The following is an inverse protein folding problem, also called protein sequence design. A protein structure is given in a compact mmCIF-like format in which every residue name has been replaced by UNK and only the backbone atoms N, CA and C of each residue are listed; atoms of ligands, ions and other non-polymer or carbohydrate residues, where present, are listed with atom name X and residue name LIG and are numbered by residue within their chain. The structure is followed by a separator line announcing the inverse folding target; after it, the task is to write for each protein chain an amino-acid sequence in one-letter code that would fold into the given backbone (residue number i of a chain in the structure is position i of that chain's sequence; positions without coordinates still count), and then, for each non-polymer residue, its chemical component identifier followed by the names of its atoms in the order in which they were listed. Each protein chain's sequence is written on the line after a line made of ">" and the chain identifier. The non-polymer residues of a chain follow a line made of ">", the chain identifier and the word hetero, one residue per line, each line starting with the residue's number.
data_IF_945177728221
#
_entry.id   IF_945177728221
#
_cell.length_a   1.000
_cell.length_b   1.000
_cell.length_c   1.000
_cell.angle_alpha   90.00
_cell.angle_beta   90.00
_cell.angle_gamma   90.00
#
_symmetry.space_group_name_H-M   'P 1'
#
loop_
_entity.id
_entity.type
_entity.pdbx_description
1 polymer ?
#
# COMPACT_ATOMS: atom_id res chain seq x y z
N UNK A 1 7.97 -11.45 -19.01
CA UNK A 1 9.14 -11.42 -18.36
C UNK A 1 8.98 -11.26 -16.78
N UNK A 2 8.66 -10.24 -16.04
CA UNK A 2 7.91 -9.96 -14.47
C UNK A 2 6.53 -10.73 -14.32
N UNK A 3 5.61 -11.27 -14.88
CA UNK A 3 4.69 -12.16 -14.89
C UNK A 3 5.61 -13.77 -14.20
N UNK A 4 6.25 -13.96 -15.33
CA UNK A 4 7.27 -15.10 -15.21
C UNK A 4 7.76 -15.25 -13.85
N UNK A 5 8.46 -14.60 -13.18
CA UNK A 5 9.37 -14.23 -11.93
C UNK A 5 7.91 -13.87 -10.44
N UNK A 6 7.23 -13.32 -10.91
CA UNK A 6 5.85 -13.56 -9.77
C UNK A 6 5.51 -15.04 -10.08
N UNK A 7 5.48 -15.96 -11.24
CA UNK A 7 4.59 -17.00 -11.36
C UNK A 7 5.56 -17.87 -10.38
N UNK A 8 6.74 -17.79 -10.82
CA UNK A 8 7.90 -18.79 -10.32
C UNK A 8 7.98 -18.34 -8.70
N UNK A 9 8.08 -17.14 -8.50
CA UNK A 9 8.54 -16.77 -6.56
C UNK A 9 7.12 -17.83 -5.93
N UNK A 10 5.65 -17.83 -6.65
CA UNK A 10 4.75 -18.19 -6.03
C UNK A 10 4.86 -19.48 -6.37
N UNK A 11 5.09 -19.99 -6.73
CA UNK A 11 5.20 -21.67 -7.32
C UNK A 11 6.59 -22.22 -6.76
N UNK A 12 7.01 -21.20 -6.17
CA UNK A 12 7.77 -21.96 -5.18
C UNK A 12 7.88 -22.25 -3.51
N UNK A 13 6.80 -20.70 -3.11
CA UNK A 13 6.31 -20.64 -1.90
C UNK A 13 5.09 -21.65 -2.09
N UNK A 14 4.21 -21.90 -2.54
CA UNK A 14 3.33 -22.73 -2.74
C UNK A 14 4.03 -24.17 -2.37
N UNK A 15 5.03 -24.53 -3.30
CA UNK A 15 5.80 -25.83 -3.07
C UNK A 15 6.77 -25.86 -2.19
N UNK A 16 7.38 -24.77 -1.19
CA UNK A 16 7.44 -24.52 -0.15
C UNK A 16 6.46 -25.11 1.07
N UNK A 17 5.63 -24.56 0.99
CA UNK A 17 4.46 -24.62 1.93
C UNK A 17 3.74 -25.82 1.81
N UNK A 18 3.75 -26.76 0.68
CA UNK A 18 3.68 -28.06 0.22
C UNK A 18 4.17 -28.93 1.10
N UNK A 19 5.90 -29.14 0.90
CA UNK A 19 6.85 -30.29 1.17
C UNK A 19 6.76 -29.68 2.95
N UNK A 20 6.43 -28.84 3.25
CA UNK A 20 6.22 -28.29 4.95
C UNK A 20 5.03 -28.60 5.43
N UNK A 21 4.10 -29.48 5.25
CA UNK A 21 3.13 -29.95 5.53
C UNK A 21 1.89 -28.59 6.16
N UNK A 22 2.08 -27.12 5.67
CA UNK A 22 1.49 -26.48 6.19
C UNK A 22 -0.37 -26.21 5.50
N UNK A 23 -0.60 -26.47 4.78
CA UNK A 23 -1.95 -27.02 4.35
C UNK A 23 -2.76 -28.17 5.07
N UNK A 24 -1.77 -28.98 5.16
CA UNK A 24 -2.17 -30.05 6.29
C UNK A 24 -3.30 -29.40 7.51
N UNK A 25 -2.89 -28.50 7.89
CA UNK A 25 -3.05 -27.65 9.24
C UNK A 25 -4.63 -27.49 9.01
N UNK A 26 -4.90 -26.78 7.49
CA UNK A 26 -6.55 -26.28 7.27
C UNK A 26 -7.31 -27.90 7.29
N UNK A 27 -6.66 -28.61 6.68
CA UNK A 27 -7.53 -29.74 6.69
C UNK A 27 -8.03 -30.70 8.07
N UNK A 28 -7.31 -30.26 8.93
CA UNK A 28 -7.52 -31.05 10.80
C UNK A 28 -8.85 -29.91 11.18
N UNK A 29 -9.20 -28.59 10.65
CA UNK A 29 -10.44 -27.99 11.12
C UNK A 29 -9.97 -27.14 11.89
N UNK A 30 -11.05 -26.35 12.56
CA UNK A 30 -10.83 -25.42 13.78
C UNK A 30 -10.59 -24.08 12.73
N UNK A 31 -10.65 -24.12 11.90
CA UNK A 31 -10.58 -22.45 11.39
C UNK A 31 -12.03 -21.93 11.78
N UNK A 32 -11.57 -20.72 12.06
CA UNK A 32 -12.32 -19.47 12.96
C UNK A 32 -13.49 -18.61 11.65
N UNK A 33 -14.45 -18.85 11.50
CA UNK A 33 -14.62 -17.65 10.34
C UNK A 33 -15.18 -16.27 10.46
N UNK A 34 -15.56 -16.33 11.45
CA UNK A 34 -15.68 -15.28 11.80
C UNK A 34 -14.67 -14.50 12.27
N UNK A 35 -13.42 -15.17 12.94
CA UNK A 35 -12.59 -14.04 12.32
C UNK A 35 -11.91 -13.44 11.28
N UNK A 36 -12.10 -14.46 10.56
CA UNK A 36 -11.91 -14.68 8.82
C UNK A 36 -12.56 -12.94 7.96
N UNK A 37 -13.81 -13.34 8.45
CA UNK A 37 -14.84 -11.79 8.06
C UNK A 37 -14.28 -10.77 8.57
N UNK A 38 -14.11 -10.42 9.89
CA UNK A 38 -13.25 -9.27 10.63
C UNK A 38 -12.55 -8.86 9.78
N UNK A 39 -11.15 -9.75 9.42
CA UNK A 39 -10.11 -9.34 8.83
C UNK A 39 -10.24 -8.62 7.46
N UNK A 40 -11.31 -9.78 6.85
CA UNK A 40 -12.05 -8.87 5.68
C UNK A 40 -12.72 -7.22 5.46
N UNK A 41 -13.19 -7.54 6.74
CA UNK A 41 -13.71 -6.07 6.97
C UNK A 41 -12.94 -5.12 7.68
N UNK A 42 -12.16 -5.09 8.27
CA UNK A 42 -10.82 -4.81 8.61
C UNK A 42 -10.49 -4.06 7.55
N UNK A 43 -9.43 -4.87 6.42
CA UNK A 43 -8.90 -4.70 4.90
C UNK A 43 -9.62 -3.62 4.22
N UNK A 44 -10.99 -4.42 4.11
CA UNK A 44 -12.15 -3.38 3.61
C UNK A 44 -12.06 -2.07 4.07
N UNK A 45 -11.99 -1.40 5.04
CA UNK A 45 -12.29 -0.35 5.95
C UNK A 45 -10.67 0.41 5.91
N UNK A 46 -9.91 -0.15 5.92
CA UNK A 46 -8.10 -0.13 5.87
C UNK A 46 -8.29 0.57 4.23
N UNK A 47 -8.62 0.04 3.29
CA UNK A 47 -8.86 0.27 1.89
C UNK A 47 -9.61 1.40 1.41
N UNK A 48 -10.85 1.50 2.02
CA UNK A 48 -11.40 2.73 1.72
C UNK A 48 -11.31 3.96 2.61
N UNK A 49 -10.84 4.22 3.48
CA UNK A 49 -9.70 5.00 4.52
C UNK A 49 -8.77 5.92 3.52
N UNK A 50 -7.94 4.92 2.77
CA UNK A 50 -7.31 4.89 1.90
C UNK A 50 -7.41 6.06 0.34
N UNK A 51 -8.95 5.34 -0.32
CA UNK A 51 -9.65 6.29 -1.13
C UNK A 51 -10.06 7.76 -0.58
N UNK A 52 -10.60 7.44 0.68
CA UNK A 52 -11.29 8.91 1.08
C UNK A 52 -10.34 9.74 1.23
N UNK A 53 -9.08 9.26 1.77
CA UNK A 53 -7.62 9.92 2.20
C UNK A 53 -7.66 10.47 0.52
N UNK A 54 -7.48 10.20 -0.38
CA UNK A 54 -7.39 10.32 -1.47
C UNK A 54 -7.94 11.50 -2.45
N UNK A 55 -9.41 11.19 -1.93
CA UNK A 55 -10.43 12.12 -2.52
C UNK A 55 -10.64 13.45 -1.48
N UNK A 56 -9.79 13.30 -0.48
CA UNK A 56 -9.60 14.88 0.30
C UNK A 56 -8.71 15.43 -0.75
N UNK A 57 -7.55 14.69 -0.83
CA UNK A 57 -6.25 15.25 -1.51
C UNK A 57 -6.73 15.86 -2.58
N UNK A 58 -7.61 15.11 -4.00
CA UNK A 58 -7.98 15.76 -5.03
C UNK A 58 -8.71 17.19 -5.07
N UNK A 59 -10.11 16.78 -3.95
CA UNK A 59 -10.89 17.99 -3.22
C UNK A 59 -10.16 18.85 -2.75
N UNK A 60 -9.23 19.01 -2.11
CA UNK A 60 -8.18 19.92 -1.50
C UNK A 60 -7.24 20.94 -2.74
N UNK A 61 -6.94 20.63 -3.48
CA UNK A 61 -6.74 21.30 -4.73
C UNK A 61 -8.11 21.90 -5.66
N UNK A 62 -8.98 21.89 -5.23
CA UNK A 62 -10.27 22.20 -5.71
C UNK A 62 -10.77 21.64 -7.26
N UNK A 63 -10.02 20.37 -7.19
CA UNK A 63 -10.81 19.57 -8.44
C UNK A 63 -12.27 19.05 -8.34
N UNK A 64 -12.98 19.26 -8.90
CA UNK A 64 -14.37 18.17 -9.24
C UNK A 64 -14.45 16.63 -9.21
N UNK A 65 -14.23 16.52 -7.77
CA UNK A 65 -15.09 15.07 -7.97
C UNK A 65 -15.93 14.51 -6.88
N UNK A 66 -16.37 13.25 -6.69
CA UNK A 66 -17.93 13.38 -6.43
C UNK A 66 -17.17 11.77 -5.20
N UNK A 67 -17.41 11.56 -3.54
CA UNK A 67 -16.79 10.68 -3.37
C UNK A 67 -16.86 9.57 -3.77
N UNK A 68 -18.08 8.96 -4.42
CA UNK A 68 -18.27 8.06 -4.65
C UNK A 68 -17.64 7.94 -6.23
N UNK A 69 -17.02 8.60 -6.77
CA UNK A 69 -16.07 8.59 -7.98
C UNK A 69 -14.80 7.96 -7.79
N UNK A 70 -14.55 8.60 -6.23
CA UNK A 70 -13.26 8.92 -6.17
C UNK A 70 -13.12 6.62 -5.24
N UNK A 71 -14.20 6.43 -4.72
CA UNK A 71 -14.26 4.97 -4.32
C UNK A 71 -14.26 4.08 -5.46
N UNK A 72 -15.09 4.41 -6.11
CA UNK A 72 -15.01 3.82 -7.41
C UNK A 72 -13.93 3.57 -8.78
N UNK A 73 -13.05 4.69 -8.79
CA UNK A 73 -11.55 4.68 -9.14
C UNK A 73 -10.65 4.40 -8.47
N UNK A 74 -11.08 4.61 -7.01
CA UNK A 74 -10.30 3.16 -5.97
C UNK A 74 -10.31 1.78 -6.23
N UNK A 75 -10.76 1.38 -6.24
CA UNK A 75 -11.47 0.17 -6.58
C UNK A 75 -10.73 -0.43 -8.09
N UNK A 76 -11.29 0.56 -8.87
CA UNK A 76 -10.64 -0.26 -10.37
C UNK A 76 -8.79 -0.12 -10.14
N UNK A 77 -8.89 1.16 -9.62
CA UNK A 77 -7.45 1.07 -9.69
C UNK A 77 -6.54 0.23 -8.90
N UNK A 78 -7.12 -0.28 -7.48
CA UNK A 78 -6.83 -1.44 -6.65
C UNK A 78 -6.93 -2.84 -7.54
N UNK A 79 -7.99 -3.45 -8.18
CA UNK A 79 -7.91 -4.28 -9.01
C UNK A 79 -6.56 -4.22 -10.05
N UNK A 80 -6.82 -2.86 -10.79
CA UNK A 80 -5.08 -3.00 -11.46
C UNK A 80 -3.98 -3.12 -11.15
N UNK A 81 -3.90 -2.79 -9.61
CA UNK A 81 -2.10 -2.65 -8.85
C UNK A 81 -1.81 -4.61 -9.53
N UNK A 82 -3.25 -5.23 -9.37
CA UNK A 82 -2.92 -7.45 -9.35
C UNK A 82 -2.72 -7.54 -10.99
N UNK A 83 -3.47 -7.06 -12.16
CA UNK A 83 -3.03 -7.26 -13.30
C UNK A 83 -1.97 -6.62 -13.82
N UNK A 84 -1.73 -5.11 -13.75
CA UNK A 84 -0.37 -4.61 -14.25
C UNK A 84 0.81 -4.63 -13.16
N UNK A 85 1.81 -4.52 -13.83
CA UNK A 85 3.14 -4.00 -13.40
C UNK A 85 3.00 -3.61 -12.36
N UNK A 86 3.81 -3.57 -10.90
CA UNK A 86 3.50 -2.79 -9.72
C UNK A 86 2.13 -2.47 -9.47
N UNK A 87 2.08 -1.01 -8.06
CA UNK A 87 1.17 -0.67 -7.80
C UNK A 87 1.13 0.88 -9.16
N UNK A 88 1.62 0.99 -9.66
CA UNK A 88 1.92 1.77 -10.80
C UNK A 88 0.71 1.95 -11.55
N UNK A 89 -0.44 0.92 -12.28
CA UNK A 89 -0.96 0.69 -13.04
C UNK A 89 -2.35 0.91 -12.93
N UNK A 90 -3.13 0.79 -11.47
CA UNK A 90 -4.03 1.42 -11.00
C UNK A 90 -3.69 2.27 -10.47
N UNK A 91 -2.55 3.41 -10.21
CA UNK A 91 -2.03 4.75 -9.90
C UNK A 91 -2.62 5.62 -10.86
N UNK A 92 -1.91 5.06 -12.24
CA UNK A 92 -2.11 5.53 -13.97
C UNK A 92 -3.79 5.76 -13.82
N UNK A 93 -4.29 4.85 -13.81
CA UNK A 93 -5.50 4.60 -14.07
C UNK A 93 -6.52 5.90 -12.90
N UNK A 94 -6.40 5.86 -11.99
CA UNK A 94 -6.76 7.61 -11.03
C UNK A 94 -6.44 8.16 -11.42
N UNK A 95 -5.75 8.65 -11.66
CA UNK A 95 -4.48 9.92 -12.05
C UNK A 95 -5.46 10.12 -13.96
N UNK A 96 -5.52 9.30 -14.68
CA UNK A 96 -6.13 9.25 -15.64
C UNK A 96 -7.84 9.65 -15.61
N UNK A 97 -8.53 9.13 -14.93
CA UNK A 97 -9.98 9.42 -14.82
C UNK A 97 -10.02 11.38 -14.28
N UNK A 98 -9.13 11.40 -13.08
CA UNK A 98 -9.25 12.91 -12.47
C UNK A 98 -9.16 13.75 -13.89
N UNK A 99 -7.78 13.37 -14.55
CA UNK A 99 -7.24 14.51 -15.80
C UNK A 99 -8.05 14.42 -16.81
N UNK A 100 -8.88 13.26 -16.82
CA UNK A 100 -9.83 13.70 -17.94
C UNK A 100 -10.98 14.14 -17.48
N UNK A 101 -11.39 14.28 -16.44
CA UNK A 101 -12.53 15.07 -15.86
C UNK A 101 -11.99 16.92 -15.94
N UNK A 102 -10.60 16.85 -15.97
CA UNK A 102 -9.75 17.98 -15.86
C UNK A 102 -9.11 18.53 -16.73
N UNK A 103 -9.47 18.45 -18.31
CA UNK A 103 -8.51 18.89 -18.94
C UNK A 103 -7.15 19.86 -19.13
N UNK A 104 -7.53 21.06 -18.50
CA UNK A 104 -6.73 22.57 -18.20
C UNK A 104 -5.92 21.68 -16.89
N UNK A 105 -6.35 20.70 -16.00
CA UNK A 105 -5.55 20.99 -14.83
C UNK A 105 -4.95 19.13 -14.75
N UNK A 106 -4.66 18.58 -15.81
CA UNK A 106 -4.10 17.22 -15.65
C UNK A 106 -2.98 17.26 -14.84
N UNK A 107 -1.99 17.74 -15.09
CA UNK A 107 -0.61 17.15 -13.91
C UNK A 107 -0.79 17.83 -12.72
N UNK A 108 -2.12 18.33 -11.76
CA UNK A 108 -2.60 18.72 -10.81
C UNK A 108 -2.98 17.49 -10.27
N UNK A 109 -3.89 16.77 -11.19
CA UNK A 109 -4.46 15.49 -11.21
C UNK A 109 -3.76 13.98 -10.88
N UNK A 110 -2.39 14.31 -11.82
CA UNK A 110 -1.20 13.30 -11.24
C UNK A 110 -0.66 13.67 -10.24
N UNK A 111 -0.38 14.78 -9.89
CA UNK A 111 0.03 15.28 -8.49
C UNK A 111 -0.66 14.79 -7.01
N UNK A 112 -2.05 14.79 -7.38
CA UNK A 112 -2.68 13.83 -6.32
C UNK A 112 -2.43 12.56 -5.91
N UNK A 113 -1.60 11.83 -6.91
CA UNK A 113 -1.60 10.22 -6.96
C UNK A 113 -0.05 10.51 -6.16
N UNK A 114 0.55 11.26 -6.86
CA UNK A 114 2.04 11.23 -6.20
C UNK A 114 1.91 11.44 -4.82
N UNK A 115 1.48 12.85 -4.29
CA UNK A 115 1.65 13.04 -2.57
C UNK A 115 0.56 12.12 -2.21
N UNK A 116 -0.35 11.26 -2.61
CA UNK A 116 -0.94 10.67 -1.89
C UNK A 116 -0.11 8.79 -1.67
N UNK A 117 0.73 8.41 -2.89
CA UNK A 117 1.94 7.61 -2.35
C UNK A 117 2.70 8.05 -1.60
N UNK A 118 3.08 9.52 -2.01
CA UNK A 118 4.52 9.53 -0.78
C UNK A 118 3.69 9.43 0.92
N UNK A 119 2.45 10.49 0.99
CA UNK A 119 2.43 10.44 2.46
C UNK A 119 2.16 9.08 2.94
N UNK A 120 1.21 7.81 2.15
CA UNK A 120 1.37 6.55 2.17
C UNK A 120 2.86 5.73 3.12
N UNK A 121 4.22 6.16 2.15
CA UNK A 121 4.79 5.57 2.21
C UNK A 121 5.77 6.59 3.65
N UNK A 122 5.51 7.76 3.80
CA UNK A 122 6.19 8.25 5.08
C UNK A 122 4.94 7.82 6.46
N UNK A 123 4.07 8.01 6.27
CA UNK A 123 3.49 6.85 7.15
C UNK A 123 3.52 5.72 7.52
N UNK A 124 4.25 5.02 6.58
CA UNK A 124 4.36 3.31 6.91
C UNK A 124 5.54 3.52 7.14
N UNK A 125 6.50 4.23 7.16
CA UNK A 125 8.04 4.44 7.91
C UNK A 125 7.74 4.73 9.12
N UNK A 126 6.83 5.82 9.73
CA UNK A 126 7.17 6.77 10.86
C UNK A 126 6.05 5.46 11.42
N UNK A 127 5.21 4.59 11.43
CA UNK A 127 4.33 3.48 12.17
C UNK A 127 5.54 2.32 12.66
N UNK A 128 6.38 1.88 11.62
CA UNK A 128 7.24 1.18 11.73
C UNK A 128 7.99 1.34 12.33
N UNK A 129 8.92 2.32 12.63
CA UNK A 129 9.92 3.31 13.14
C UNK A 129 9.65 3.62 14.58
N UNK A 130 7.96 3.96 14.93
CA UNK A 130 8.03 3.93 16.24
C UNK A 130 7.92 2.96 16.77
N UNK A 131 6.90 1.91 15.99
CA UNK A 131 6.65 0.45 17.44
C UNK A 131 8.23 -0.36 17.00
N UNK A 132 9.16 0.18 16.37
CA UNK A 132 10.77 -0.61 16.79
C UNK A 132 11.29 0.50 17.60
N UNK A 133 10.82 1.57 17.49
CA UNK A 133 11.64 2.17 18.83
C UNK A 133 11.11 2.00 20.50
N UNK A 134 9.53 1.44 20.40
CA UNK A 134 9.11 1.10 21.27
C UNK A 134 9.35 -0.72 21.66
N UNK A 135 10.06 -1.04 21.11
CA UNK A 135 10.45 -2.53 21.03
C UNK A 135 11.68 -2.58 21.94
N UNK A 136 12.02 -3.79 22.63
CA UNK A 136 12.96 -3.67 23.40
C UNK A 136 13.87 -5.14 22.74
N UNK A 137 14.18 -4.92 21.15
CA UNK A 137 15.00 -5.74 20.55
C UNK A 137 15.85 -6.86 21.22
N UNK A 138 16.97 -6.18 21.91
CA UNK A 138 17.78 -6.90 22.35
C UNK A 138 16.76 -8.21 23.67
N UNK A 139 16.14 -7.83 23.78
CA UNK A 139 15.14 -8.91 24.71
C UNK A 139 14.42 -9.45 24.62
N UNK A 140 13.46 -9.25 22.73
CA UNK A 140 13.02 -9.94 21.82
C UNK A 140 13.84 -11.42 21.11
N UNK A 141 15.24 -10.92 20.34
CA UNK A 141 16.04 -11.64 20.19
C UNK A 141 16.96 -12.63 20.55
N UNK A 142 17.15 -12.64 21.93
CA UNK A 142 18.14 -12.78 22.96
C UNK A 142 18.96 -12.72 22.37
N UNK A 143 20.06 -14.24 22.19
CA UNK A 143 21.48 -14.81 21.44
C UNK A 143 21.32 -14.77 20.11
N UNK A 144 20.31 -14.38 19.26
CA UNK A 144 20.32 -13.95 17.82
C UNK A 144 20.86 -12.60 17.59
N UNK A 145 21.94 -12.76 17.12
CA UNK A 145 22.77 -11.72 17.13
C UNK A 145 22.48 -11.15 15.43
N UNK A 146 22.35 -12.16 14.41
CA UNK A 146 21.88 -12.19 13.01
C UNK A 146 19.88 -11.28 13.06
N UNK A 147 19.43 -11.64 13.71
CA UNK A 147 17.90 -11.18 13.95
C UNK A 147 17.86 -9.78 14.40
N UNK A 148 18.96 -9.83 15.58
CA UNK A 148 19.10 -8.45 16.38
C UNK A 148 20.22 -7.29 15.02
N UNK A 149 20.58 -8.00 14.52
CA UNK A 149 21.28 -6.53 13.41
C UNK A 149 20.30 -6.31 12.57
N UNK A 150 20.00 -7.35 12.23
CA UNK A 150 18.64 -6.88 10.99
C UNK A 150 17.69 -6.41 11.73
N UNK A 151 17.13 -6.35 12.73
CA UNK A 151 15.37 -5.79 12.75
C UNK A 151 16.12 -3.81 13.88
N UNK A 152 17.64 -4.00 14.21
CA UNK A 152 17.88 -2.31 14.63
C UNK A 152 19.06 -1.81 12.72
N UNK A 153 19.06 -2.69 11.89
CA UNK A 153 19.26 -1.95 10.67
C UNK A 153 17.62 -1.47 10.03
N UNK A 154 16.75 -2.53 10.31
CA UNK A 154 15.00 -2.04 10.15
C UNK A 154 14.36 -0.66 10.89
N UNK A 155 15.07 -0.47 12.16
CA UNK A 155 14.46 0.31 12.85
C UNK A 155 15.16 1.76 12.53
N UNK A 156 16.54 1.79 12.62
CA UNK A 156 16.97 2.89 11.77
C UNK A 156 16.77 3.36 10.65
N UNK A 157 16.81 2.30 9.98
CA UNK A 157 16.32 2.86 8.13
C UNK A 157 15.35 3.47 7.90
N UNK A 158 13.94 2.85 9.01
CA UNK A 158 12.18 3.42 8.87
C UNK A 158 12.71 4.72 9.78
N UNK A 159 12.94 5.01 11.05
CA UNK A 159 12.99 6.49 11.62
C UNK A 159 13.85 7.53 10.85
N UNK A 160 14.92 6.97 10.05
CA UNK A 160 15.17 7.75 9.35
C UNK A 160 14.55 8.07 8.09
N UNK A 161 14.26 7.35 6.97
CA UNK A 161 13.12 7.57 6.40
C UNK A 161 12.12 8.09 6.51
N UNK A 162 11.18 7.63 7.82
CA UNK A 162 10.33 8.68 8.17
C UNK A 162 10.73 10.19 8.41
N UNK A 163 11.51 10.39 9.06
CA UNK A 163 11.97 11.82 9.66
C UNK A 163 12.17 12.70 8.17
N UNK A 164 12.78 11.91 7.19
CA UNK A 164 13.28 12.48 5.86
C UNK A 164 11.59 13.00 5.32
N UNK A 165 10.90 11.51 5.37
CA UNK A 165 9.78 11.66 4.90
C UNK A 165 8.93 12.92 5.19
N UNK A 166 9.07 13.16 6.68
CA UNK A 166 7.95 13.93 7.24
C UNK A 166 8.50 15.54 7.02
N UNK A 167 10.16 15.69 7.15
CA UNK A 167 10.75 16.69 6.71
C UNK A 167 10.16 17.36 5.00
N UNK A 168 10.67 16.40 4.12
CA UNK A 168 10.24 16.69 2.87
C UNK A 168 8.33 16.88 2.52
N UNK A 169 7.60 16.48 3.47
CA UNK A 169 5.86 16.71 3.64
C UNK A 169 5.78 18.43 4.30
N UNK A 170 6.75 18.57 5.47
CA UNK A 170 7.63 19.98 6.21
C UNK A 170 7.33 20.66 4.96
N UNK A 171 8.30 20.90 4.26
CA UNK A 171 9.22 21.92 3.09
C UNK A 171 7.71 21.56 1.88
N UNK A 172 7.25 20.74 1.59
CA UNK A 172 6.48 20.91 0.69
C UNK A 172 4.92 21.67 1.30
N UNK A 173 5.21 21.59 2.57
CA UNK A 173 3.71 22.59 2.99
C UNK A 173 3.95 23.92 3.66
N UNK A 174 5.32 24.64 3.94
CA UNK A 174 5.72 25.21 4.69
C UNK A 174 6.80 26.28 3.96
N UNK A 175 7.34 25.76 3.51
CA UNK A 175 8.54 26.35 2.50
C UNK A 175 8.04 26.78 0.87
N UNK A 176 7.44 27.37 0.67
CA UNK A 176 7.27 27.84 -0.68
C UNK A 176 8.42 28.52 -1.23
N UNK A 177 9.14 29.08 -0.47
CA UNK A 177 10.34 29.55 -1.47
C UNK A 177 11.60 28.80 -1.74
N UNK A 178 10.94 27.22 -1.20
CA UNK A 178 11.99 26.18 -1.98
C UNK A 178 11.71 25.49 -3.29
N UNK A 179 10.41 26.05 -4.10
CA UNK A 179 10.12 25.69 -4.96
C UNK A 179 10.12 27.27 -5.90
N UNK A 180 10.58 28.23 -5.64
CA UNK A 180 11.33 29.34 -6.15
C UNK A 180 12.65 29.00 -6.73
N UNK A 181 13.47 28.18 -6.34
CA UNK A 181 15.01 27.75 -6.45
C UNK A 181 15.18 27.44 -7.86
N UNK A 182 16.73 27.75 -7.99
CA UNK A 182 17.39 27.37 -9.57
C UNK A 182 17.43 26.14 -9.51
N UNK A 183 17.47 25.18 -8.56
CA UNK A 183 17.85 24.00 -8.48
C UNK A 183 16.90 23.45 -9.60
N UNK A 184 15.95 23.57 -9.24
CA UNK A 184 14.19 23.36 -10.30
C UNK A 184 14.50 22.99 -11.38
N UNK A 185 14.86 24.40 -11.81
CA UNK A 185 14.99 24.45 -13.46
C UNK A 185 16.14 23.28 -13.71
N UNK A 186 17.43 22.84 -13.43
CA UNK A 186 18.38 21.67 -13.38
C UNK A 186 17.67 20.55 -13.22
N UNK A 187 16.99 20.02 -12.37
CA UNK A 187 16.41 18.85 -12.41
C UNK A 187 15.56 18.50 -13.16
N UNK A 188 14.67 19.73 -14.08
CA UNK A 188 13.42 19.70 -14.63
C UNK A 188 14.63 19.06 -15.91
N UNK A 189 15.36 19.42 -16.39
CA UNK A 189 16.28 18.96 -17.53
C UNK A 189 16.78 17.66 -17.60
N UNK A 190 16.95 16.76 -16.24
CA UNK A 190 17.41 15.60 -16.00
C UNK A 190 16.44 14.38 -16.70
N UNK A 191 17.00 13.78 -17.71
CA UNK A 191 16.20 12.58 -18.31
C UNK A 191 15.09 11.74 -17.89
N UNK A 192 15.61 10.92 -16.88
CA UNK A 192 14.86 9.94 -15.67
C UNK A 192 14.36 10.72 -14.54
N UNK A 193 15.05 11.54 -14.15
CA UNK A 193 14.20 12.09 -12.64
C UNK A 193 13.46 13.34 -13.34
N UNK A 194 13.41 14.41 -14.32
CA UNK A 194 12.97 15.53 -14.71
C UNK A 194 11.23 15.46 -14.60
N UNK A 195 10.56 14.39 -14.98
CA UNK A 195 9.28 14.23 -15.30
C UNK A 195 8.96 14.21 -13.97
N UNK A 196 9.36 13.66 -12.48
CA UNK A 196 8.84 13.24 -11.46
C UNK A 196 9.36 14.34 -10.80
N UNK A 197 10.21 15.28 -10.95
CA UNK A 197 10.45 16.28 -10.03
C UNK A 197 9.77 17.77 -10.45
N UNK A 198 9.22 17.19 -11.52
CA UNK A 198 8.22 18.49 -12.23
C UNK A 198 6.97 18.04 -11.52
N UNK A 199 6.45 17.00 -11.78
CA UNK A 199 5.32 16.60 -11.11
C UNK A 199 5.16 17.23 -8.99
N UNK A 200 6.50 16.93 -8.49
CA UNK A 200 6.84 17.17 -7.20
C UNK A 200 6.64 18.61 -6.86
N UNK A 201 7.24 19.39 -7.41
CA UNK A 201 7.32 20.62 -7.55
C UNK A 201 6.51 21.32 -7.71
N UNK A 202 5.39 20.65 -8.70
CA UNK A 202 3.16 21.64 -9.21
C UNK A 202 3.01 21.02 -7.83
N UNK A 203 2.77 19.88 -7.15
CA UNK A 203 2.49 19.64 -6.10
C UNK A 203 2.67 20.15 -5.39
N UNK A 204 4.41 20.59 -5.04
CA UNK A 204 4.59 20.87 -3.52
C UNK A 204 4.14 22.86 -3.79
N UNK A 205 4.21 23.28 -4.58
CA UNK A 205 3.42 24.90 -5.13
C UNK A 205 2.12 24.73 -5.00
N UNK A 206 1.12 23.88 -5.27
CA UNK A 206 -0.22 23.81 -4.44
C UNK A 206 -1.00 23.28 -3.73
N UNK A 207 -0.09 22.39 -2.83
CA UNK A 207 -0.46 21.88 -1.45
C UNK A 207 0.35 22.66 -0.18
N UNK A 208 0.92 23.75 -0.71
CA UNK A 208 1.94 24.97 0.40
C UNK A 208 1.03 25.75 0.33
N UNK A 209 -0.57 25.71 -0.88
CA UNK A 209 -1.00 26.89 -0.20
C UNK A 209 -2.29 25.99 1.06
N UNK A 210 -2.69 24.89 1.07
CA UNK A 210 -3.22 23.87 2.07
C UNK A 210 -2.18 23.05 3.11
N UNK A 211 -1.67 23.40 3.81
CA UNK A 211 -1.14 22.36 4.86
C UNK A 211 -1.54 21.15 5.79
N UNK A 212 -3.09 21.85 6.23
CA UNK A 212 -3.73 21.08 6.36
C UNK A 212 -3.96 20.12 5.98
N UNK A 213 -4.54 19.80 4.75
CA UNK A 213 -5.34 18.34 4.00
C UNK A 213 -3.98 17.70 4.00
N UNK A 214 -2.70 18.05 3.81
CA UNK A 214 -1.25 16.79 3.95
C UNK A 214 -1.30 16.15 5.24
N UNK A 215 -1.50 17.42 5.93
CA UNK A 215 -1.39 16.98 7.29
C UNK A 215 -2.39 15.76 7.98
N UNK A 216 -3.71 16.36 7.77
CA UNK A 216 -4.84 15.06 7.55
C UNK A 216 -5.11 14.45 6.63
N UNK A 217 -4.28 14.28 6.30
CA UNK A 217 -3.86 12.88 4.76
C UNK A 217 -3.19 11.93 5.55
N UNK A 218 -2.16 12.68 6.02
CA UNK A 218 -0.75 12.15 6.80
C UNK A 218 -1.47 11.17 8.08
N UNK A 219 -2.22 12.24 8.94
CA UNK A 219 -2.75 11.15 9.96
C UNK A 219 -3.77 10.15 9.73
N UNK A 220 -4.87 10.26 8.45
CA UNK A 220 -5.92 9.35 8.11
C UNK A 220 -4.90 8.14 7.70
N UNK A 221 -3.72 8.39 7.17
CA UNK A 221 -2.15 6.92 7.14
C UNK A 221 -1.75 5.85 8.00
N UNK A 222 -1.47 6.51 9.10
CA UNK A 222 -1.07 5.81 10.62
C UNK A 222 -2.38 4.71 10.61
N UNK A 223 -3.30 5.33 10.96
CA UNK A 223 -4.37 3.92 11.02
C UNK A 223 -4.48 2.84 10.06
N UNK A 224 -4.43 3.31 8.86
CA UNK A 224 -4.48 2.48 7.85
C UNK A 224 -3.26 1.52 7.81
N UNK A 225 -2.16 1.69 8.29
CA UNK A 225 -1.37 0.73 8.15
C UNK A 225 -1.39 -0.30 9.73
N UNK A 226 -1.91 0.07 10.62
CA UNK A 226 -2.42 -0.29 11.56
C UNK A 226 -3.52 -1.41 11.34
N UNK A 227 -4.59 -0.73 11.16
CA UNK A 227 -5.39 -1.57 10.61
C UNK A 227 -5.21 -2.69 9.89
N UNK A 228 -4.10 -2.66 9.27
CA UNK A 228 -3.82 -3.54 7.80
C UNK A 228 -3.16 -4.38 8.45
N UNK A 229 -2.29 -4.69 9.92
CA UNK A 229 -1.06 -4.75 10.41
C UNK A 229 -2.44 -5.76 11.51
N UNK A 230 -3.31 -5.33 12.07
CA UNK A 230 -4.52 -5.85 12.59
C UNK A 230 -5.33 -7.03 11.88
N UNK A 231 -5.31 -6.62 10.66
CA UNK A 231 -6.60 -7.39 9.96
C UNK A 231 -5.26 -8.61 9.46
N UNK A 232 -4.13 -8.64 8.98
CA UNK A 232 -3.20 -9.82 9.53
C UNK A 232 -3.36 -10.60 10.39
N UNK A 233 -3.15 -9.83 11.74
CA UNK A 233 -3.06 -10.86 12.51
C UNK A 233 -4.56 -11.23 13.32
N UNK A 234 -5.69 -10.54 12.60
CA UNK A 234 -6.63 -11.26 13.02
C UNK A 234 -6.80 -12.69 11.82
N UNK A 235 -6.49 -12.34 10.45
CA UNK A 235 -6.40 -13.70 9.98
C UNK A 235 -5.56 -14.70 10.53
N UNK A 236 -4.48 -14.59 11.01
CA UNK A 236 -3.67 -15.62 11.75
C UNK A 236 -4.13 -16.13 12.99
N UNK A 237 -5.16 -15.65 13.53
CA UNK A 237 -5.82 -15.70 14.89
C UNK A 237 -7.28 -16.78 14.17
N UNK A 238 -7.42 -16.61 13.53
CA UNK A 238 -8.11 -17.31 12.23
C UNK A 238 -8.31 -18.40 11.99
N UNK A 239 -6.86 -18.93 11.98
CA UNK A 239 -6.34 -20.60 11.67
C UNK A 239 -5.94 -20.74 12.84
N UNK A 240 -6.28 -22.17 12.74
CA UNK A 240 -5.73 -22.91 13.89
C UNK A 240 -4.37 -23.18 13.74
N UNK A 241 -3.85 -22.06 13.87
CA UNK A 241 -2.29 -22.17 14.34
C UNK A 241 -1.65 -21.50 15.41
N UNK A 242 -0.23 -21.72 15.82
CA UNK A 242 0.56 -20.76 16.16
C UNK A 242 0.89 -19.34 15.46
N UNK A 243 0.53 -18.59 16.23
CA UNK A 243 1.18 -17.30 15.88
C UNK A 243 1.84 -16.45 16.18
N UNK A 244 2.56 -15.09 15.89
CA UNK A 244 2.99 -13.75 16.72
C UNK A 244 1.97 -13.12 17.71
N UNK A 245 2.50 -12.00 18.27
CA UNK A 245 1.43 -11.43 19.18
C UNK A 245 1.48 -10.00 18.22
N UNK A 246 0.16 -9.24 18.58
CA UNK A 246 -0.54 -8.50 17.86
C UNK A 246 0.64 -7.34 17.40
N UNK A 247 1.71 -7.16 18.40
CA UNK A 247 3.02 -6.48 18.36
C UNK A 247 3.70 -6.69 17.42
N UNK A 248 4.33 -7.69 17.60
CA UNK A 248 4.87 -8.52 16.48
C UNK A 248 4.69 -8.25 14.83
N UNK A 249 3.18 -8.06 14.63
CA UNK A 249 2.74 -7.90 13.49
C UNK A 249 2.50 -6.76 13.17
N UNK A 250 2.74 -5.86 14.01
CA UNK A 250 2.96 -4.19 13.68
C UNK A 250 4.18 -3.85 13.03
N UNK A 251 4.85 -4.69 13.20
CA UNK A 251 5.98 -4.86 13.25
C UNK A 251 6.43 -5.32 11.41
N UNK A 252 6.22 -6.45 11.23
CA UNK A 252 6.12 -7.78 10.61
C UNK A 252 5.38 -7.18 9.02
N UNK A 253 4.11 -6.72 9.30
CA UNK A 253 3.35 -6.22 8.14
C UNK A 253 3.90 -5.16 7.74
N UNK A 254 3.93 -4.24 8.02
CA UNK A 254 4.21 -3.04 7.40
C UNK A 254 5.97 -3.38 6.49
N UNK A 255 7.04 -3.64 7.44
CA UNK A 255 7.96 -4.30 6.59
C UNK A 255 7.95 -4.94 5.16
N UNK A 256 7.03 -6.21 5.29
CA UNK A 256 6.19 -7.04 4.52
C UNK A 256 5.36 -6.06 3.00
N UNK A 257 5.02 -5.19 3.75
CA UNK A 257 4.37 -4.06 2.77
C UNK A 257 5.53 -3.48 2.06
N UNK A 258 6.34 -3.13 2.36
CA UNK A 258 7.81 -2.06 1.59
C UNK A 258 8.06 -2.98 0.58
N UNK A 259 8.41 -4.19 1.16
CA UNK A 259 8.60 -5.42 0.24
C UNK A 259 7.99 -5.28 -0.89
N UNK A 260 6.45 -5.37 -0.73
CA UNK A 260 5.61 -5.31 -1.92
C UNK A 260 5.54 -3.91 -2.53
N UNK A 261 6.24 -3.09 -2.55
CA UNK A 261 6.39 -2.28 -3.51
C UNK A 261 7.62 -2.42 -4.80
N UNK A 262 7.97 -3.35 -4.55
CA UNK A 262 8.54 -4.07 -5.34
C UNK A 262 7.86 -4.13 -6.98
N UNK A 263 8.53 -4.28 -8.12
CA UNK A 263 7.26 -3.72 -9.17
C UNK A 263 7.31 -5.47 -10.10
N UNK A 264 6.57 -5.85 -9.01
CA UNK A 264 6.11 -7.00 -9.06
C UNK A 264 4.27 -7.34 -9.01
N UNK A 265 3.38 -7.71 -9.86
CA UNK A 265 2.70 -7.58 -9.87
C UNK A 265 1.33 -7.74 -8.67
N UNK A 266 1.26 -6.81 -8.18
CA UNK A 266 0.17 -7.01 -6.97
C UNK A 266 1.30 -7.42 -5.44
N UNK A 267 2.40 -7.54 -5.90
CA UNK A 267 3.67 -7.29 -4.78
C UNK A 267 3.29 -9.19 -4.67
N UNK A 268 2.65 -9.89 -5.15
CA UNK A 268 2.40 -11.13 -5.30
C UNK A 268 3.65 -11.70 -5.12
N UNK A 269 4.17 -12.55 -3.81
CA UNK A 269 5.60 -13.15 -3.94
C UNK A 269 6.44 -12.76 -2.48
N UNK A 270 5.79 -11.22 -2.85
CA UNK A 270 7.42 -10.20 -1.96
C UNK A 270 6.93 -10.09 -1.14
N UNK A 271 5.48 -9.33 -0.41
CA UNK A 271 4.68 -9.74 0.51
C UNK A 271 4.58 -11.04 1.62
N UNK A 272 4.48 -11.92 0.69
CA UNK A 272 3.74 -13.35 1.41
C UNK A 272 5.72 -13.33 1.71
N UNK A 273 6.59 -13.72 0.86
CA UNK A 273 7.98 -14.31 1.29
C UNK A 273 8.43 -13.85 2.31
N UNK A 274 8.76 -12.19 2.58
CA UNK A 274 8.55 -11.45 3.87
C UNK A 274 7.94 -11.60 4.83
N UNK A 275 7.03 -11.33 4.73
CA UNK A 275 6.06 -12.12 6.25
C UNK A 275 6.43 -13.52 6.54
N UNK A 276 6.89 -14.42 6.03
CA UNK A 276 7.40 -15.66 6.33
C UNK A 276 8.59 -15.68 7.10
N UNK A 277 9.54 -14.38 6.27
CA UNK A 277 11.04 -14.53 6.94
C UNK A 277 10.83 -13.67 8.44
N UNK A 278 10.33 -12.92 8.28
CA UNK A 278 9.77 -11.92 9.94
C UNK A 278 9.08 -13.13 10.79
N UNK A 279 8.13 -13.96 9.99
CA UNK A 279 7.63 -14.61 11.37
C UNK A 279 8.58 -15.64 12.08
N UNK A 280 9.52 -16.25 11.16
CA UNK A 280 10.78 -16.91 11.67
C UNK A 280 11.73 -15.73 12.39
N UNK A 281 11.77 -14.64 11.88
CA UNK A 281 12.97 -13.90 12.99
C UNK A 281 12.21 -13.40 14.50
N UNK A 282 10.99 -13.02 13.87
CA UNK A 282 10.13 -12.44 15.23
C UNK A 282 9.53 -13.60 16.58
N UNK A 283 8.67 -15.03 15.77
CA UNK A 283 8.38 -15.29 16.92
C UNK A 283 9.30 -16.33 17.68
N UNK A 284 8.82 -16.09 18.85
CA UNK A 284 9.51 -16.56 20.09
C UNK A 284 8.76 -18.14 20.15
N UNK A 285 8.21 -18.41 19.60
CA UNK A 285 7.79 -20.09 19.32
C UNK A 285 8.14 -20.30 18.26
N UNK A 286 8.77 -21.72 17.96
CA UNK A 286 9.73 -22.22 16.34
C UNK A 286 8.28 -22.87 15.74
N UNK A 287 7.27 -23.67 16.59
CA UNK A 287 5.93 -24.03 15.42
C UNK A 287 5.49 -22.54 14.87
N UNK A 288 5.36 -21.04 15.58
CA UNK A 288 4.62 -20.03 15.27
C UNK A 288 5.51 -19.31 13.95
N UNK A 289 6.83 -19.52 14.01
CA UNK A 289 8.07 -19.23 13.01
C UNK A 289 8.01 -19.48 11.41
N UNK A 290 6.79 -21.09 11.65
CA UNK A 290 6.77 -21.75 9.73
C UNK A 290 5.58 -21.18 9.37
N UNK A 291 4.65 -20.51 10.37
CA UNK A 291 3.27 -20.56 10.17
C UNK A 291 2.75 -18.74 8.96
N UNK A 292 4.36 -18.34 8.74
CA UNK A 292 3.82 -17.00 8.03
C UNK A 292 3.36 -16.86 6.88
N UNK A 293 3.91 -17.96 6.16
CA UNK A 293 3.50 -17.99 4.92
C UNK A 293 1.80 -18.78 4.67
N UNK A 294 1.53 -19.21 5.72
CA UNK A 294 0.23 -20.03 5.21
C UNK A 294 -1.05 -17.87 6.19
N UNK A 295 -0.45 -17.23 6.87
CA UNK A 295 -0.56 -16.43 7.13
C UNK A 295 -0.91 -15.29 6.21
N UNK A 296 -0.31 -14.57 4.81
CA UNK A 296 0.10 -14.24 4.17
C UNK A 296 -0.82 -14.80 3.00
N UNK A 297 -0.35 -16.07 2.73
CA UNK A 297 -1.84 -16.32 1.75
C UNK A 297 -3.35 -16.19 1.99
N UNK A 298 -3.31 -16.50 3.35
CA UNK A 298 -4.89 -16.26 3.79
C UNK A 298 -5.50 -15.00 3.80
N UNK A 299 -4.61 -13.90 3.60
CA UNK A 299 -4.56 -12.42 3.42
C UNK A 299 -4.73 -12.29 2.33
N UNK A 300 -3.68 -12.95 1.56
CA UNK A 300 -3.97 -13.07 -0.02
C UNK A 300 -5.33 -13.36 -0.57
N UNK A 301 -6.36 -14.25 0.15
CA UNK A 301 -7.05 -14.52 -0.39
C UNK A 301 -8.19 -13.12 -0.11
N UNK A 302 -7.86 -12.75 0.79
CA UNK A 302 -8.59 -10.85 1.63
C UNK A 302 -8.70 -10.00 0.72
N UNK A 303 -7.65 -9.98 0.08
CA UNK A 303 -6.83 -8.67 -1.09
C UNK A 303 -7.40 -8.82 -2.54
N UNK A 304 -7.54 -10.41 -2.62
CA UNK A 304 -8.40 -10.91 -4.31
C UNK A 304 -9.52 -10.49 -3.73
N UNK A 305 -10.42 -10.96 -3.09
CA UNK A 305 -11.67 -10.40 -2.31
C UNK A 305 -11.91 -9.48 -3.05
N UNK A 306 -11.60 -8.56 -1.84
CA UNK A 306 -11.14 -6.94 -2.45
C UNK A 306 -11.34 -6.61 -3.90
N UNK A 307 -10.26 -7.02 -4.22
CA UNK A 307 -9.81 -6.57 -5.92
C UNK A 307 -11.14 -7.19 -6.05
N UNK A 308 -11.56 -7.86 -6.35
CA UNK A 308 -12.80 -8.39 -7.15
C UNK A 308 -13.95 -7.64 -7.12
N UNK A 309 -14.04 -6.22 -6.09
CA UNK A 309 -14.99 -5.67 -6.29
C UNK A 309 -15.04 -4.74 -7.27
N UNK A 310 -13.25 -4.65 -7.20
CA UNK A 310 -13.09 -3.63 -8.03
C UNK A 310 -13.13 -3.99 -10.20
N UNK A 311 -13.25 -5.35 -9.75
CA UNK A 311 -13.52 -6.09 -11.54
C UNK A 311 -15.22 -5.42 -11.53
N UNK A 312 -15.65 -6.07 -10.63
CA UNK A 312 -16.95 -5.86 -11.21
C UNK A 312 -17.31 -4.16 -10.99
N UNK A 313 -17.08 -3.24 -10.30
CA UNK A 313 -16.99 -1.69 -10.87
C UNK A 313 -16.68 -1.26 -11.99
N UNK A 314 -15.59 -2.00 -12.64
CA UNK A 314 -14.95 -1.65 -14.01
C UNK A 314 -15.82 -2.46 -14.98
N UNK A 315 -16.58 -3.80 -15.24
CA UNK A 315 -17.42 -3.99 -15.90
C UNK A 315 -18.94 -3.21 -16.00
N UNK A 316 -18.95 -2.41 -15.11
CA UNK A 316 -20.26 -1.94 -14.65
C UNK A 316 -20.34 -0.51 -15.77
N UNK A 317 -19.09 -0.04 -15.56
CA UNK A 317 -18.58 1.00 -15.66
C UNK A 317 -18.11 1.11 -17.65
N UNK A 318 -17.91 0.07 -18.00
CA UNK A 318 -17.77 -0.10 -19.41
C UNK A 318 -18.82 -0.50 -20.36
N UNK A 319 -19.91 -0.43 -19.49
CA UNK A 319 -21.38 -0.26 -20.31
C UNK A 319 -21.87 0.85 -20.61
N UNK A 320 -21.52 1.26 -19.62
CA UNK A 320 -22.09 2.85 -19.36
C UNK A 320 -21.16 3.76 -20.36
N UNK A 321 -20.18 3.53 -20.49
CA UNK A 321 -18.75 4.06 -21.44
C UNK A 321 -19.14 3.83 -22.77
N UNK A 322 -19.33 2.64 -23.24
CA UNK A 322 -19.93 2.10 -24.33
C UNK A 322 -21.13 2.96 -24.52
N UNK A 323 -22.02 2.74 -23.95
CA UNK A 323 -23.34 3.30 -24.21
C UNK A 323 -23.53 5.19 -24.51
N UNK A 324 -22.54 5.83 -23.49
CA UNK A 324 -22.21 7.40 -24.09
C UNK A 324 -21.31 7.32 -25.15
N UNK A 325 -20.55 6.62 -25.47
CA UNK A 325 -19.96 6.31 -26.65
C UNK A 325 -21.00 6.32 -27.91
N UNK A 326 -21.57 5.32 -27.78
CA UNK A 326 -22.76 5.18 -28.85
C UNK A 326 -23.98 6.23 -29.45
N UNK A 327 -23.70 6.45 -28.28
CA UNK A 327 -25.25 8.00 -28.24
C UNK A 327 -24.55 9.32 -28.81
N UNK A 328 -23.21 9.57 -28.20
CA UNK A 328 -22.31 10.95 -28.69
C UNK A 328 -21.74 10.51 -30.44
N UNK A 329 -21.90 9.71 -30.85
CA UNK A 329 -21.66 8.95 -32.64
C UNK A 329 -22.87 9.07 -33.28
N UNK A 330 -23.88 8.89 -32.40
CA UNK A 330 -25.02 8.60 -33.26
C UNK A 330 -25.94 10.49 -33.25
N UNK A 331 -25.08 11.44 -31.88
CA UNK A 331 -25.71 12.55 -32.14
C UNK A 331 -24.94 13.32 -32.71
N UNK A 332 -23.62 12.84 -33.40
CA UNK A 332 -22.98 13.61 -34.50
C UNK A 332 -23.03 13.29 -35.81
N UNK A 333 -23.96 12.41 -36.40
CA UNK A 333 -24.35 11.91 -38.10
C UNK A 333 -25.79 13.09 -37.79
#
# INVERSE_FOLDING_TARGET
>A
MKFAVSALLISYLVYSAYTHDQFDVLSRGGMKPAFYLAALILALLAILTTFVRWYFLVHGLGLPIRIWDAIRFGFVGYFFNFVTVGTVGGDALRAYFVARNNPDRRTEAIATVVVDRLIGLVALFTLTGIVLMCLDLNRLCGDDLTTLSVLETCRWVSVSCGAAGLGLLAILCFFRAFFDWKIWSKLFELRWVGPITRQLHMAGVTYSRRPSIVFGAYLASLPVHAINSIAVFVVATSLPIAHPSLLMHLVAVPLSSLAGVLPLPGGIGAFEGMLAILYRALATNPVASEHGLLVAFGFRVITLIVASIGLLVYFAERKEIAQLRADSEANSE
#
